data_IF_985539859340
#
_entry.id   IF_985539859340
#
_cell.length_a   1.000
_cell.length_b   1.000
_cell.length_c   1.000
_cell.angle_alpha   90.00
_cell.angle_beta   90.00
_cell.angle_gamma   90.00
#
_symmetry.space_group_name_H-M   'P 1'
#
loop_
_entity.id
_entity.type
_entity.pdbx_description
1 polymer ?
#
# COMPACT_ATOMS: atom_id res chain seq x y z
N UNK A 1 12.88 17.27 9.45
CA UNK A 1 11.50 17.87 8.09
C UNK A 1 11.06 16.52 7.32
N UNK A 2 9.73 16.82 6.68
CA UNK A 2 9.33 15.46 5.55
C UNK A 2 10.46 15.54 4.40
N UNK A 3 10.85 14.41 4.00
CA UNK A 3 11.13 14.25 2.72
C UNK A 3 10.29 14.38 1.37
N UNK A 4 10.48 14.32 0.41
CA UNK A 4 9.68 14.82 -1.05
C UNK A 4 9.09 12.76 -0.79
N UNK A 5 9.65 12.00 -1.08
CA UNK A 5 8.89 10.58 -1.23
C UNK A 5 8.02 10.36 0.36
N UNK A 6 8.96 10.89 1.36
CA UNK A 6 7.26 10.60 2.77
C UNK A 6 6.16 11.68 2.50
N UNK A 7 6.40 12.73 1.90
CA UNK A 7 5.34 13.71 1.45
C UNK A 7 4.56 12.82 0.85
N UNK A 8 5.12 12.48 -0.71
CA UNK A 8 4.25 11.58 -1.49
C UNK A 8 3.57 10.03 -0.98
N UNK A 9 4.04 9.77 -0.21
CA UNK A 9 3.56 8.45 0.70
C UNK A 9 2.55 8.59 1.50
N UNK A 10 2.57 9.74 2.21
CA UNK A 10 1.32 9.85 2.58
C UNK A 10 0.07 10.91 1.59
N UNK A 11 0.38 11.36 0.98
CA UNK A 11 -0.46 11.88 -0.33
C UNK A 11 -1.36 10.69 -0.94
N UNK A 12 -0.55 9.18 -1.40
CA UNK A 12 -0.59 7.78 -1.72
C UNK A 12 -1.53 7.38 -0.71
N UNK A 13 -1.06 7.58 0.45
CA UNK A 13 -2.69 7.10 1.67
C UNK A 13 -3.57 7.66 1.74
N UNK A 14 -3.27 9.28 1.75
CA UNK A 14 -4.67 10.14 1.61
C UNK A 14 -5.55 9.65 0.32
N UNK A 15 -4.78 9.41 -0.38
CA UNK A 15 -6.09 8.85 -1.80
C UNK A 15 -6.16 7.70 -1.62
N UNK A 16 -6.21 6.65 -0.80
CA UNK A 16 -6.56 5.33 -0.41
C UNK A 16 -8.00 5.45 0.17
N UNK A 17 -7.79 6.12 1.80
CA UNK A 17 -8.51 7.20 2.40
C UNK A 17 -9.68 7.79 1.30
N UNK A 18 -9.36 8.44 0.27
CA UNK A 18 -9.92 9.41 0.10
C UNK A 18 -10.28 10.34 0.77
N UNK A 19 -9.68 11.08 1.54
CA UNK A 19 -9.55 11.82 2.56
C UNK A 19 -9.35 13.38 1.60
N UNK A 20 -10.19 13.68 1.08
CA UNK A 20 -10.28 15.18 0.43
C UNK A 20 -12.06 15.33 0.33
N UNK A 21 -12.12 16.64 0.33
CA UNK A 21 -13.65 17.26 -0.25
C UNK A 21 -14.24 16.93 -0.89
N UNK A 22 -13.80 16.87 -1.93
CA UNK A 22 -13.94 16.59 -3.42
C UNK A 22 -14.33 14.86 -3.61
N UNK A 23 -13.77 14.20 -2.48
CA UNK A 23 -13.92 12.70 -3.39
C UNK A 23 -15.09 12.55 -3.89
N UNK A 24 -16.26 13.10 -3.25
CA UNK A 24 -17.68 12.33 -3.78
C UNK A 24 -17.74 13.10 -4.80
N UNK A 25 -17.56 13.85 -5.29
CA UNK A 25 -17.76 14.06 -7.17
C UNK A 25 -16.88 13.08 -7.90
N UNK A 26 -15.87 12.37 -7.57
CA UNK A 26 -14.44 11.46 -8.22
C UNK A 26 -15.22 10.03 -8.20
N UNK A 27 -16.34 9.20 -9.10
CA UNK A 27 -16.59 7.83 -9.57
C UNK A 27 -15.06 7.22 -9.58
N UNK A 28 -13.93 7.48 -9.02
CA UNK A 28 -12.61 6.58 -9.38
C UNK A 28 -12.00 6.28 -7.95
N UNK A 29 -11.61 5.65 -7.86
CA UNK A 29 -10.82 5.67 -6.77
C UNK A 29 -9.10 5.09 -7.36
N UNK A 30 -8.18 4.97 -6.32
CA UNK A 30 -6.73 4.81 -6.75
C UNK A 30 -7.13 3.51 -7.20
N UNK A 31 -6.11 2.83 -8.73
CA UNK A 31 -6.19 1.58 -9.12
C UNK A 31 -5.69 0.12 -8.09
N UNK A 32 -6.86 -0.56 -7.80
CA UNK A 32 -6.55 -1.82 -7.47
C UNK A 32 -5.48 -3.00 -8.38
N UNK A 33 -4.01 -2.53 -8.15
CA UNK A 33 -3.13 -3.82 -8.79
C UNK A 33 -3.65 -5.30 -8.73
N UNK A 34 -3.91 -5.51 -7.93
CA UNK A 34 -4.29 -7.33 -7.61
C UNK A 34 -4.94 -7.45 -6.41
N UNK A 35 -5.87 -8.73 -5.72
CA UNK A 35 -6.28 -8.84 -4.80
C UNK A 35 -5.46 -10.69 -3.81
N UNK A 36 -4.85 -10.13 -3.00
CA UNK A 36 -3.79 -11.15 -2.57
C UNK A 36 -4.92 -12.23 -1.60
N UNK A 37 -5.22 -13.25 -2.19
CA UNK A 37 -5.80 -14.05 -1.38
C UNK A 37 -5.52 -15.48 -0.77
N UNK A 38 -4.40 -15.44 -0.92
CA UNK A 38 -3.28 -16.78 -0.48
C UNK A 38 -1.90 -16.09 -0.25
N UNK A 39 -1.30 -17.15 0.58
CA UNK A 39 0.19 -17.22 0.86
C UNK A 39 1.19 -17.64 -0.71
N UNK A 40 2.15 -17.06 -1.03
CA UNK A 40 3.03 -17.02 -1.49
C UNK A 40 3.28 -15.89 -2.54
N UNK A 41 3.71 -15.50 -3.68
CA UNK A 41 4.05 -15.02 -4.48
C UNK A 41 3.62 -14.07 -4.92
N UNK A 42 3.68 -12.67 -5.30
CA UNK A 42 2.21 -11.70 -5.78
C UNK A 42 3.53 -10.80 -6.76
N UNK A 43 2.84 -10.55 -7.85
CA UNK A 43 3.70 -9.81 -8.37
C UNK A 43 2.15 -8.94 -9.05
N UNK A 44 2.83 -7.84 -9.81
CA UNK A 44 2.13 -6.72 -10.61
C UNK A 44 1.56 -6.99 -12.16
N UNK A 45 1.08 -6.48 -12.76
CA UNK A 45 0.89 -6.39 -14.23
C UNK A 45 0.95 -4.87 -14.80
N UNK A 46 1.40 -5.66 -16.29
CA UNK A 46 2.22 -4.38 -17.18
C UNK A 46 3.53 -4.18 -16.42
N UNK A 47 4.22 -3.10 -16.43
CA UNK A 47 5.43 -2.89 -16.81
C UNK A 47 6.18 -2.67 -14.86
N UNK A 48 5.83 -2.36 -13.93
CA UNK A 48 5.75 -1.62 -12.92
C UNK A 48 5.72 -0.71 -12.60
N UNK A 49 6.47 -0.12 -11.12
CA UNK A 49 6.17 0.80 -10.77
C UNK A 49 7.58 2.21 -11.47
N UNK A 50 6.87 3.40 -11.98
CA UNK A 50 7.88 4.15 -11.93
C UNK A 50 8.03 5.17 -10.58
N UNK A 51 9.28 5.88 -10.80
CA UNK A 51 9.43 6.98 -9.68
C UNK A 51 8.09 7.43 -8.96
N UNK A 52 8.19 7.18 -7.84
CA UNK A 52 7.11 7.99 -6.81
C UNK A 52 6.02 7.41 -7.04
N UNK A 53 5.70 6.29 -7.85
CA UNK A 53 4.57 5.56 -8.07
C UNK A 53 3.99 4.66 -6.86
N UNK A 54 3.13 4.39 -6.93
CA UNK A 54 2.61 2.79 -6.35
C UNK A 54 1.23 1.94 -7.06
N UNK A 55 1.30 1.36 -6.20
CA UNK A 55 0.54 -0.24 -6.49
C UNK A 55 0.07 -1.02 -5.13
N UNK A 56 -1.23 -0.63 -5.37
CA UNK A 56 -2.02 -1.62 -4.46
C UNK A 56 -2.68 -2.78 -4.31
N UNK A 57 -2.07 -3.61 -3.37
CA UNK A 57 -2.66 -4.88 -3.37
C UNK A 57 -4.21 -4.88 -1.56
N UNK A 58 -5.28 -5.37 -2.43
CA UNK A 58 -6.05 -5.90 -1.49
C UNK A 58 -5.60 -7.20 -0.59
N UNK A 59 -5.59 -7.10 0.58
CA UNK A 59 -5.51 -8.16 1.03
C UNK A 59 -6.99 -9.26 1.77
N UNK A 60 -7.05 -10.16 0.99
CA UNK A 60 -8.41 -10.69 1.06
C UNK A 60 -8.21 -12.12 1.72
N UNK A 61 -7.69 -12.60 2.54
CA UNK A 61 -7.45 -13.75 3.39
C UNK A 61 -8.18 -13.73 4.35
N UNK A 62 -8.42 -14.97 5.73
CA UNK A 62 -8.62 -15.33 6.67
C UNK A 62 -7.69 -13.90 7.89
N UNK A 63 -8.68 -13.73 8.85
CA UNK A 63 -8.40 -12.54 9.50
C UNK A 63 -7.19 -13.21 10.36
N UNK A 64 -6.13 -12.86 10.75
CA UNK A 64 -4.94 -12.89 11.59
C UNK A 64 -3.10 -12.46 10.88
N UNK A 65 -2.59 -12.95 11.56
CA UNK A 65 -0.90 -11.68 11.43
C UNK A 65 -0.44 -12.94 10.03
N UNK A 66 0.32 -11.66 9.39
CA UNK A 66 0.93 -12.16 8.15
C UNK A 66 2.22 -11.40 8.12
N UNK A 67 2.89 -12.10 7.60
CA UNK A 67 4.56 -11.22 6.90
C UNK A 67 4.09 -11.16 5.75
N UNK A 68 4.51 -9.90 5.27
CA UNK A 68 4.37 -9.48 3.82
C UNK A 68 6.47 -8.58 3.30
N UNK A 69 6.80 -9.21 2.23
CA UNK A 69 7.99 -8.45 1.90
C UNK A 69 8.30 -8.68 0.73
N UNK A 70 8.93 -7.57 0.27
CA UNK A 70 9.30 -7.39 -1.33
C UNK A 70 10.57 -8.16 -1.80
N UNK A 71 10.73 -8.75 -2.79
CA UNK A 71 11.79 -9.48 -3.43
C UNK A 71 12.28 -8.66 -4.67
N UNK A 72 13.11 -9.41 -5.18
CA UNK A 72 13.50 -8.62 -6.98
C UNK A 72 13.16 -7.47 -7.51
N UNK A 73 13.08 -6.04 -6.35
CA UNK A 73 12.54 -4.79 -6.35
C UNK A 73 14.25 -4.28 -6.75
N UNK A 74 15.30 -4.61 -6.98
CA UNK A 74 16.45 -4.34 -6.77
C UNK A 74 16.93 -3.55 -5.21
N UNK A 75 16.18 -4.07 -4.30
CA UNK A 75 16.84 -3.21 -3.11
C UNK A 75 15.93 -1.72 -2.61
N UNK A 76 15.18 -1.19 -3.57
CA UNK A 76 14.82 0.29 -3.80
C UNK A 76 13.09 1.03 -3.29
N UNK A 77 12.68 -0.07 -2.91
CA UNK A 77 10.94 -0.19 -3.09
C UNK A 77 10.69 0.12 -1.41
N UNK A 78 9.48 0.58 -1.00
CA UNK A 78 9.47 0.33 0.11
C UNK A 78 7.59 -0.26 0.08
N UNK A 79 7.07 -1.22 0.88
CA UNK A 79 6.08 -1.77 1.56
C UNK A 79 5.22 -1.03 1.94
N UNK A 80 4.12 -0.86 2.18
CA UNK A 80 3.35 -0.11 3.69
C UNK A 80 2.37 -0.78 4.02
N UNK A 81 1.37 -0.91 4.71
CA UNK A 81 0.15 -1.45 5.07
C UNK A 81 -0.48 -0.80 5.93
N UNK A 82 -2.17 -0.91 5.51
CA UNK A 82 -2.98 0.04 5.63
C UNK A 82 -4.40 -0.84 5.70
N UNK A 83 -5.30 -0.79 7.15
CA UNK A 83 -6.46 -0.99 7.58
C UNK A 83 -7.32 -0.24 7.58
N UNK A 84 -8.72 -0.21 7.33
CA UNK A 84 -9.65 0.65 7.15
C UNK A 84 -10.85 -0.13 8.02
N UNK A 85 -11.34 1.02 9.51
CA UNK A 85 -12.27 0.34 10.47
C UNK A 85 -12.88 1.41 11.02
N UNK A 86 -14.21 1.31 10.92
CA UNK A 86 -15.10 2.41 11.57
C UNK A 86 -15.04 4.04 10.65
N UNK A 87 -14.50 3.42 9.13
CA UNK A 87 -14.53 5.08 8.62
C UNK A 87 -13.16 5.35 9.20
N UNK A 88 -12.18 5.02 9.23
CA UNK A 88 -10.51 5.46 9.18
C UNK A 88 -9.50 4.52 9.01
N UNK A 89 -8.64 5.22 8.00
CA UNK A 89 -7.58 4.39 7.65
C UNK A 89 -6.38 4.57 8.47
N UNK A 90 -5.86 3.55 9.19
CA UNK A 90 -4.97 3.61 9.71
C UNK A 90 -3.37 2.98 8.89
N UNK A 91 -2.42 3.68 9.67
CA UNK A 91 -1.30 2.70 8.09
C UNK A 91 -0.21 2.81 9.04
N UNK A 92 1.18 1.95 8.44
CA UNK A 92 2.21 2.15 9.17
C UNK A 92 3.41 1.47 7.63
N UNK A 93 4.48 1.76 7.60
CA UNK A 93 5.81 1.41 7.04
C UNK A 93 5.82 -0.28 7.51
N UNK A 94 6.05 -1.21 6.63
CA UNK A 94 6.70 -2.35 6.67
C UNK A 94 8.39 -2.34 6.10
N UNK A 95 8.43 -0.48 5.43
CA UNK A 95 9.96 -0.86 4.55
C UNK A 95 10.03 -2.02 3.60
N UNK A 96 11.10 -2.76 3.77
CA UNK A 96 11.27 -4.09 2.79
C UNK A 96 10.19 -5.13 3.12
N UNK A 97 9.78 -4.87 4.46
CA UNK A 97 8.91 -6.09 4.75
C UNK A 97 8.55 -6.42 6.25
N UNK A 98 7.44 -6.90 6.42
CA UNK A 98 7.31 -6.40 7.64
C UNK A 98 5.63 -7.18 8.09
N UNK A 99 5.83 -7.68 9.53
CA UNK A 99 4.33 -8.23 9.68
C UNK A 99 3.26 -7.23 10.32
N UNK A 100 2.18 -7.72 10.02
CA UNK A 100 0.86 -7.01 10.24
C UNK A 100 -0.26 -8.04 10.71
N UNK A 101 -1.35 -7.74 11.34
CA UNK A 101 -1.97 -8.14 12.01
C UNK A 101 -3.32 -7.92 11.28
N UNK A 102 -4.47 -8.34 10.25
CA UNK A 102 -5.63 -7.50 9.89
C UNK A 102 -6.80 -8.37 10.56
N UNK A 103 -6.87 -8.25 11.92
CA UNK A 103 -7.84 -8.59 12.71
C UNK A 103 -8.67 -7.18 13.08
N UNK A 104 -9.63 -7.05 12.99
CA UNK A 104 -10.51 -6.15 13.39
C UNK A 104 -10.76 -4.75 12.32
N UNK A 105 -10.37 -5.27 10.81
CA UNK A 105 -10.26 -4.22 9.88
C UNK A 105 -11.30 -4.84 9.05
N UNK A 106 -11.89 -4.23 8.21
CA UNK A 106 -13.12 -4.44 7.19
C UNK A 106 -12.61 -4.79 6.02
N UNK A 107 -11.12 -3.66 5.59
CA UNK A 107 -10.10 -4.11 4.50
C UNK A 107 -8.61 -3.72 4.95
N UNK A 108 -8.33 -4.43 4.84
CA UNK A 108 -6.57 -4.20 4.17
C UNK A 108 -6.18 -4.00 3.16
N UNK A 109 -5.22 -2.88 2.44
CA UNK A 109 -4.36 -3.02 1.65
C UNK A 109 -2.88 -2.89 2.28
N UNK A 110 -2.26 -3.64 0.72
CA UNK A 110 -0.70 -3.26 0.63
C UNK A 110 -0.20 -2.52 0.00
N UNK A 111 0.34 -0.99 0.12
CA UNK A 111 0.99 -0.15 -0.96
C UNK A 111 2.41 -0.85 -1.15
N UNK A 112 2.80 -0.84 -2.39
CA UNK A 112 3.92 -0.71 -2.94
C UNK A 112 4.74 0.78 -3.11
N UNK A 113 5.39 1.31 -2.48
CA UNK A 113 5.81 2.74 -3.25
C UNK A 113 7.24 2.41 -3.61
N UNK A 114 7.65 3.04 -4.61
CA UNK A 114 8.80 3.39 -5.07
C UNK A 114 9.30 4.93 -4.80
N UNK A 115 9.84 4.99 -3.83
CA UNK A 115 10.68 6.11 -3.50
C UNK A 115 11.79 7.04 -4.43
N UNK A 116 12.36 5.64 -5.28
CA UNK A 116 12.80 6.92 -6.25
C UNK A 116 12.94 7.82 -6.34
N UNK A 117 13.41 9.02 -6.45
CA UNK A 117 13.43 10.68 -7.04
C UNK A 117 14.31 10.70 -7.64
N UNK A 118 14.15 11.28 -8.86
CA UNK A 118 15.41 11.88 -9.75
C UNK A 118 14.66 13.30 -10.52
N UNK A 119 16.08 13.87 -10.67
CA UNK A 119 15.61 15.35 -11.58
C UNK A 119 15.53 15.58 -13.01
N UNK A 120 15.25 14.06 -13.55
CA UNK A 120 15.73 13.50 -14.95
C UNK A 120 13.86 13.31 -15.18
N UNK A 121 13.43 14.41 -15.67
CA UNK A 121 11.89 14.11 -15.98
C UNK A 121 11.21 13.24 -17.47
N UNK A 122 12.24 13.07 -18.16
CA UNK A 122 12.20 12.72 -19.11
C UNK A 122 12.54 10.99 -18.98
N UNK A 123 13.14 10.45 -17.71
CA UNK A 123 13.52 9.25 -17.47
C UNK A 123 12.45 8.17 -17.32
N UNK A 124 11.84 7.96 -17.91
CA UNK A 124 10.50 6.86 -17.63
C UNK A 124 10.50 5.19 -17.22
N UNK A 125 11.51 5.56 -16.14
CA UNK A 125 11.60 3.75 -15.38
C UNK A 125 10.58 3.76 -15.04
N UNK A 126 10.66 2.25 -15.25
CA UNK A 126 10.21 1.37 -14.56
C UNK A 126 10.92 0.46 -14.05
N UNK A 127 10.12 -0.22 -12.42
CA UNK A 127 11.14 -0.89 -12.05
C UNK A 127 10.10 -1.79 -11.47
N UNK A 128 10.14 -3.39 -11.48
CA UNK A 128 9.70 -4.87 -10.99
C UNK A 128 9.60 -4.56 -9.71
N UNK A 129 9.17 -5.71 -9.21
CA UNK A 129 8.93 -6.06 -8.01
C UNK A 129 8.23 -7.15 -8.18
N UNK A 130 8.46 -8.28 -6.52
CA UNK A 130 7.13 -8.93 -5.93
C UNK A 130 6.76 -9.32 -4.91
N UNK A 131 5.61 -9.58 -4.41
CA UNK A 131 5.40 -9.52 -2.77
C UNK A 131 5.34 -11.10 -2.04
N UNK A 132 6.36 -11.41 -1.56
CA UNK A 132 6.27 -12.88 -0.97
C UNK A 132 5.29 -12.77 0.50
N UNK A 133 4.31 -13.17 0.58
CA UNK A 133 3.29 -12.89 1.94
C UNK A 133 3.15 -14.70 2.28
N UNK A 134 3.16 -14.17 3.89
CA UNK A 134 3.82 -15.55 4.42
C UNK A 134 2.71 -15.40 5.94
N UNK A 135 1.89 -16.71 6.48
CA UNK A 135 1.23 -16.55 7.42
C UNK A 135 2.39 -16.32 8.79
N UNK A 136 2.14 -15.69 9.73
CA UNK A 136 2.87 -15.32 10.92
C UNK A 136 2.18 -15.97 11.93
N UNK A 137 2.73 -16.25 13.52
CA UNK A 137 1.78 -16.48 14.73
C UNK A 137 1.79 -15.25 15.61
N UNK A 138 2.29 -14.16 14.91
CA UNK A 138 1.77 -12.58 15.26
C UNK A 138 2.33 -11.41 14.82
N UNK A 139 1.42 -11.08 14.57
CA UNK A 139 1.46 -9.44 13.77
C UNK A 139 1.52 -8.60 14.68
N UNK A 140 1.43 -7.25 14.17
CA UNK A 140 1.38 -5.75 14.71
C UNK A 140 0.35 -5.44 14.43
N UNK A 141 -0.26 -4.61 14.96
CA UNK A 141 -1.39 -4.18 14.68
C UNK A 141 -0.99 -2.70 14.11
N UNK A 142 -1.98 -2.68 12.79
CA UNK A 142 -1.85 -1.31 11.44
C UNK A 142 -1.70 -0.07 12.25
N UNK A 143 -0.60 0.12 13.20
CA UNK A 143 -0.80 1.88 13.84
C UNK A 143 0.47 2.45 13.30
N UNK A 144 0.16 3.72 13.36
CA UNK A 144 0.92 4.60 12.64
C UNK A 144 0.27 5.56 12.04
N UNK A 145 0.12 6.43 10.72
CA UNK A 145 -0.60 7.40 10.40
C UNK A 145 -1.85 7.33 10.28
N UNK A 146 -2.94 8.21 10.84
CA UNK A 146 -4.14 7.71 10.67
C UNK A 146 -4.91 8.91 9.60
N UNK A 147 -5.78 8.62 9.19
CA UNK A 147 -6.51 9.13 8.11
C UNK A 147 -8.38 9.33 8.15
N UNK A 148 -9.10 10.16 7.57
CA UNK A 148 -9.93 10.21 7.76
C UNK A 148 -10.64 9.31 6.54
N UNK A 149 -11.56 8.56 6.68
CA UNK A 149 -11.35 7.89 5.61
C UNK A 149 -13.33 7.79 5.48
N UNK A 150 -14.06 8.67 5.73
CA UNK A 150 -15.23 8.76 5.43
C UNK A 150 -15.74 8.78 3.79
N UNK A 151 -15.07 9.12 3.05
CA UNK A 151 -15.57 9.05 1.57
C UNK A 151 -14.69 7.13 0.95
N UNK A 152 -14.17 6.55 1.74
CA UNK A 152 -13.77 5.65 1.27
C UNK A 152 -15.10 4.88 0.60
N UNK A 153 -14.12 4.61 -0.59
CA UNK A 153 -14.64 3.16 -1.06
C UNK A 153 -13.61 1.95 -1.64
N UNK A 154 -13.95 0.86 -1.72
CA UNK A 154 -12.92 0.05 -1.84
C UNK A 154 -12.53 -0.31 -3.16
N UNK A 155 -11.20 -0.65 -3.39
CA UNK A 155 -10.72 -0.58 -4.97
C UNK A 155 -11.16 -1.02 -5.77
N UNK A 156 -11.12 -0.97 -7.25
CA UNK A 156 -11.52 -1.05 -7.81
C UNK A 156 -10.55 -2.20 -9.13
#
# INVERSE_FOLDING_TARGET
>A
GATIPGTVARYRLKNLAREYALAPLFNATVWRENVITGIGRWTYTGRGIQELGANYYEVRMDQGAYYAGLVNDGGRMELWVAGIRDGKLDAMPLGRGGFFDTSGYDHVYLMVFDPTYTEDVSACVYTGYEIDVHTAKSGREIDGQRFDAAHFEPLR
#
